data_IF_235376078383
#
_entry.id   IF_235376078383
#
_cell.length_a   1.000
_cell.length_b   1.000
_cell.length_c   1.000
_cell.angle_alpha   90.00
_cell.angle_beta   90.00
_cell.angle_gamma   90.00
#
_symmetry.space_group_name_H-M   'P 1'
#
loop_
_entity.id
_entity.type
_entity.pdbx_description
1 polymer ?
#
# COMPACT_ATOMS: atom_id res chain seq x y z
N UNK A 1 -14.29 8.45 -46.18
CA UNK A 1 -12.98 9.21 -45.59
C UNK A 1 -12.98 9.52 -45.02
N UNK A 2 -12.57 9.52 -43.61
CA UNK A 2 -12.56 10.56 -42.87
C UNK A 2 -10.96 11.07 -42.20
N UNK A 3 -10.40 12.44 -41.90
CA UNK A 3 -9.05 12.58 -41.78
C UNK A 3 -8.30 11.92 -40.48
N UNK A 4 -7.48 11.10 -40.63
CA UNK A 4 -6.16 10.98 -39.29
C UNK A 4 -6.05 12.32 -38.42
N UNK A 5 -6.55 12.67 -37.25
CA UNK A 5 -6.08 13.46 -36.23
C UNK A 5 -4.76 12.62 -35.92
N UNK A 6 -3.46 13.30 -36.67
CA UNK A 6 -2.68 12.68 -35.51
C UNK A 6 -2.32 13.94 -34.02
N UNK A 7 -2.15 13.34 -33.03
CA UNK A 7 -2.03 14.44 -32.10
C UNK A 7 0.12 14.32 -31.97
N UNK A 8 0.41 15.41 -31.97
CA UNK A 8 1.51 15.81 -31.71
C UNK A 8 1.86 16.36 -30.66
N UNK A 9 2.06 15.00 -29.45
CA UNK A 9 2.90 16.23 -28.03
C UNK A 9 4.35 16.71 -28.81
N UNK A 10 3.87 18.25 -28.64
CA UNK A 10 5.22 19.25 -28.63
C UNK A 10 5.87 19.29 -27.22
N UNK A 11 7.07 18.53 -26.81
CA UNK A 11 8.12 18.61 -25.99
C UNK A 11 8.16 20.33 -26.51
N UNK A 12 8.23 20.70 -25.58
CA UNK A 12 8.98 22.18 -24.60
C UNK A 12 10.36 21.60 -24.89
N UNK A 13 11.62 23.06 -25.73
CA UNK A 13 12.56 23.01 -25.73
C UNK A 13 13.09 23.62 -24.36
N UNK A 14 14.60 22.42 -24.85
CA UNK A 14 15.47 22.88 -23.36
C UNK A 14 15.57 24.37 -22.82
N UNK A 15 15.75 24.56 -21.76
CA UNK A 15 16.06 25.96 -20.76
C UNK A 15 17.73 25.63 -20.53
N UNK A 16 18.17 26.17 -21.71
CA UNK A 16 19.98 26.19 -21.42
C UNK A 16 20.09 26.95 -20.25
N UNK A 17 20.28 26.71 -19.70
CA UNK A 17 21.57 26.92 -18.40
C UNK A 17 23.02 27.60 -18.56
N UNK A 18 22.85 28.56 -18.27
CA UNK A 18 24.37 28.98 -19.10
C UNK A 18 25.42 28.43 -18.11
N UNK A 19 26.59 27.78 -18.26
CA UNK A 19 27.83 28.01 -16.87
C UNK A 19 28.25 29.00 -16.77
N UNK A 20 27.58 29.49 -15.64
CA UNK A 20 27.72 30.41 -14.37
C UNK A 20 28.92 29.50 -13.50
N UNK A 21 30.13 29.93 -13.06
CA UNK A 21 31.23 29.26 -12.95
C UNK A 21 30.81 30.19 -11.29
N UNK A 22 30.22 29.32 -9.90
CA UNK A 22 30.22 30.04 -9.13
C UNK A 22 30.92 29.07 -8.14
N UNK A 23 32.06 30.63 -7.61
CA UNK A 23 33.17 30.52 -7.06
C UNK A 23 32.49 29.85 -4.98
N UNK A 24 33.00 28.71 -4.78
CA UNK A 24 32.84 28.31 -3.40
C UNK A 24 33.08 29.35 -2.52
N UNK A 25 32.11 29.81 -1.81
CA UNK A 25 32.61 30.26 -0.60
C UNK A 25 32.13 29.22 0.72
N UNK A 26 33.12 28.89 1.46
CA UNK A 26 32.60 27.96 2.41
C UNK A 26 31.66 29.05 3.73
N UNK A 27 30.84 28.80 3.64
CA UNK A 27 29.92 29.15 5.13
C UNK A 27 29.90 28.16 6.45
N UNK A 28 30.59 28.29 7.14
CA UNK A 28 30.41 27.69 8.57
C UNK A 28 28.59 27.82 8.98
N UNK A 29 28.01 26.20 8.71
CA UNK A 29 27.15 26.64 9.86
C UNK A 29 27.05 25.34 11.04
N UNK A 30 28.01 26.15 12.07
CA UNK A 30 28.01 25.27 13.31
C UNK A 30 26.48 25.64 14.32
N UNK A 31 25.34 25.30 14.48
CA UNK A 31 24.12 25.18 14.93
C UNK A 31 24.63 23.72 15.90
N UNK A 32 25.28 24.22 17.06
CA UNK A 32 25.21 22.93 17.76
C UNK A 32 23.47 22.39 18.50
N UNK A 33 23.76 21.45 18.72
CA UNK A 33 22.65 20.94 19.27
C UNK A 33 22.68 20.85 20.77
N UNK A 34 22.09 21.57 21.67
CA UNK A 34 22.45 21.79 22.83
C UNK A 34 21.37 20.35 23.15
N UNK A 35 21.91 19.38 23.83
CA UNK A 35 20.87 18.41 24.34
C UNK A 35 20.17 18.71 25.63
N UNK A 36 18.77 19.22 25.35
CA UNK A 36 18.50 18.87 26.72
C UNK A 36 18.26 17.62 27.63
N UNK A 37 19.04 17.32 28.20
CA UNK A 37 19.22 15.68 29.08
C UNK A 37 17.83 15.81 30.16
N UNK A 38 17.24 14.83 29.92
CA UNK A 38 16.46 14.43 31.29
C UNK A 38 17.44 13.85 32.78
N UNK A 39 17.45 14.19 33.95
CA UNK A 39 18.34 13.87 34.52
C UNK A 39 17.68 12.64 35.23
N UNK A 40 18.43 11.30 35.19
CA UNK A 40 17.42 10.54 35.81
C UNK A 40 17.18 9.00 35.14
N UNK A 41 16.95 9.38 33.90
CA UNK A 41 16.74 7.59 33.36
C UNK A 41 18.07 6.58 33.20
N UNK A 42 17.83 5.65 34.27
CA UNK A 42 18.89 4.53 33.86
C UNK A 42 19.29 4.14 32.52
N UNK A 43 19.80 4.17 32.15
CA UNK A 43 21.09 3.77 30.58
C UNK A 43 20.66 2.02 30.61
N UNK A 44 19.48 1.27 30.24
CA UNK A 44 19.18 0.16 29.81
C UNK A 44 20.33 0.27 28.57
N UNK A 45 21.54 -0.57 28.56
CA UNK A 45 22.44 -0.73 27.75
C UNK A 45 21.38 -1.17 26.49
N UNK A 46 21.62 -0.36 25.34
CA UNK A 46 21.00 -0.43 23.90
C UNK A 46 21.63 -1.44 23.46
N UNK A 47 20.76 -2.75 22.73
CA UNK A 47 22.06 -3.86 21.85
C UNK A 47 22.43 -2.69 20.99
N UNK A 48 24.68 -3.37 21.23
CA UNK A 48 25.13 -2.85 20.25
C UNK A 48 24.77 -3.26 18.79
N UNK A 49 23.87 -2.17 18.26
CA UNK A 49 23.77 -2.21 16.90
C UNK A 49 24.36 -1.77 15.90
N UNK A 50 25.35 -2.88 14.78
CA UNK A 50 26.28 -2.33 14.03
C UNK A 50 25.87 -1.28 13.33
N UNK A 51 26.70 -0.14 13.25
CA UNK A 51 26.18 1.49 12.38
C UNK A 51 26.60 1.14 10.99
N UNK A 52 26.08 0.98 10.57
CA UNK A 52 25.67 0.33 9.02
C UNK A 52 26.36 0.89 7.99
N UNK A 53 26.19 2.49 8.99
CA UNK A 53 26.67 3.57 8.39
C UNK A 53 28.28 4.28 8.79
N UNK A 54 28.58 3.37 9.13
CA UNK A 54 30.68 3.39 9.98
C UNK A 54 31.32 3.87 8.85
N UNK A 55 31.32 3.13 7.73
CA UNK A 55 32.34 2.97 6.87
C UNK A 55 31.53 4.08 5.69
N UNK A 56 30.66 4.99 5.77
CA UNK A 56 29.92 5.60 4.33
C UNK A 56 30.76 7.19 4.61
N UNK A 57 31.20 7.26 3.19
CA UNK A 57 31.69 8.46 3.26
C UNK A 57 31.00 9.56 2.86
N UNK A 58 30.45 9.95 3.60
CA UNK A 58 29.53 11.51 3.40
C UNK A 58 29.57 12.03 2.65
N UNK A 59 30.83 12.50 3.01
CA UNK A 59 31.34 13.25 1.27
C UNK A 59 31.62 12.93 -0.06
N UNK A 60 30.80 11.85 -0.01
CA UNK A 60 31.09 11.29 -1.44
C UNK A 60 29.13 10.74 -1.76
N UNK A 61 28.39 11.65 -2.35
CA UNK A 61 27.21 11.17 -2.23
C UNK A 61 26.27 11.13 -4.10
N UNK A 62 25.84 10.37 -4.34
CA UNK A 62 25.17 10.40 -5.59
C UNK A 62 23.33 10.39 -5.46
N UNK A 63 22.57 11.39 -6.11
CA UNK A 63 20.79 11.28 -5.55
C UNK A 63 20.55 10.03 -6.76
N UNK A 64 19.80 8.93 -6.29
CA UNK A 64 19.26 8.28 -7.18
C UNK A 64 17.88 8.36 -7.10
N UNK A 65 17.62 8.15 -8.36
CA UNK A 65 15.72 8.26 -8.65
C UNK A 65 14.90 6.98 -8.29
N UNK A 66 14.04 7.31 -6.94
CA UNK A 66 13.48 6.34 -6.26
C UNK A 66 12.10 6.30 -6.38
N UNK A 67 11.27 5.47 -6.37
CA UNK A 67 9.82 5.28 -5.93
C UNK A 67 9.35 4.92 -4.53
N UNK A 68 8.46 5.51 -3.94
CA UNK A 68 7.72 5.37 -2.41
C UNK A 68 6.95 4.58 -2.87
N UNK A 69 5.50 4.77 -4.05
CA UNK A 69 4.72 4.43 -4.13
C UNK A 69 4.53 3.92 -5.90
N UNK A 70 5.00 3.24 -5.85
CA UNK A 70 4.89 1.95 -7.28
C UNK A 70 3.98 0.92 -7.13
N UNK A 71 3.17 0.44 -7.41
CA UNK A 71 2.47 -0.83 -8.29
C UNK A 71 3.08 -1.62 -9.47
N UNK A 72 3.08 -2.80 -9.25
CA UNK A 72 3.68 -3.54 -10.27
C UNK A 72 5.69 -3.70 -10.57
N UNK A 73 5.83 -4.37 -10.74
CA UNK A 73 7.50 -4.49 -11.13
C UNK A 73 8.04 -6.11 -10.73
N UNK A 74 7.44 -7.16 -11.15
CA UNK A 74 7.64 -8.41 -11.21
C UNK A 74 7.71 -9.18 -12.44
N UNK A 75 7.49 -8.53 -13.60
CA UNK A 75 7.98 -8.79 -14.56
C UNK A 75 9.55 -8.02 -15.07
N UNK A 76 10.28 -9.05 -15.86
CA UNK A 76 11.54 -8.65 -16.45
C UNK A 76 11.12 -7.31 -17.41
N UNK A 77 10.36 -7.41 -18.35
CA UNK A 77 9.47 -6.34 -18.96
C UNK A 77 9.52 -5.00 -17.95
N UNK A 78 8.73 -5.04 -17.14
CA UNK A 78 8.24 -3.89 -16.48
C UNK A 78 9.79 -3.26 -15.50
N UNK A 79 10.33 -4.00 -14.99
CA UNK A 79 11.88 -4.03 -14.60
C UNK A 79 12.37 -2.83 -15.22
N UNK A 80 12.96 -3.51 -16.73
CA UNK A 80 13.50 -3.03 -17.11
C UNK A 80 12.90 -1.34 -17.63
N UNK A 81 11.76 -1.40 -17.73
CA UNK A 81 10.66 -0.45 -18.31
C UNK A 81 11.27 1.45 -17.23
N UNK A 82 11.23 0.75 -16.09
CA UNK A 82 11.20 1.33 -14.64
C UNK A 82 12.91 2.24 -15.00
N UNK A 83 14.35 0.76 -15.12
CA UNK A 83 15.23 1.09 -15.59
C UNK A 83 15.81 2.25 -16.53
N UNK A 84 14.84 1.93 -17.64
CA UNK A 84 14.89 2.97 -18.73
C UNK A 84 14.42 4.44 -19.01
N UNK A 85 13.17 4.55 -17.99
CA UNK A 85 12.98 5.56 -17.30
C UNK A 85 14.26 6.66 -16.30
N UNK A 86 15.00 5.52 -15.76
CA UNK A 86 16.19 6.26 -15.00
C UNK A 86 15.82 5.94 -13.38
N UNK A 87 14.95 5.45 -13.22
CA UNK A 87 15.15 4.47 -11.56
C UNK A 87 16.26 3.92 -11.39
N UNK A 88 16.99 4.28 -10.48
CA UNK A 88 17.80 2.86 -9.90
C UNK A 88 17.82 2.93 -8.40
N UNK A 89 16.69 3.17 -7.89
CA UNK A 89 15.72 2.50 -6.74
C UNK A 89 14.61 2.61 -6.53
N UNK A 90 14.79 0.94 -6.23
CA UNK A 90 13.38 0.42 -6.77
C UNK A 90 12.79 -0.06 -5.31
N UNK A 91 11.85 0.61 -5.07
CA UNK A 91 10.30 0.41 -3.74
C UNK A 91 9.58 0.35 -4.03
N UNK A 92 9.15 -1.02 -4.39
CA UNK A 92 7.46 -1.38 -5.05
C UNK A 92 6.84 -1.45 -3.79
N UNK A 93 5.66 -1.00 -4.11
CA UNK A 93 4.41 -1.04 -2.88
C UNK A 93 3.52 -2.10 -3.22
N UNK A 94 3.65 -3.16 -3.17
CA UNK A 94 2.22 -4.26 -3.90
C UNK A 94 1.62 -4.23 -2.58
N UNK A 95 0.23 -4.07 -2.42
CA UNK A 95 -0.91 -4.37 -1.59
C UNK A 95 -1.38 -5.83 -1.61
N UNK A 96 -1.62 -6.62 -2.31
CA UNK A 96 -2.23 -7.77 -2.87
C UNK A 96 -1.42 -9.14 -3.07
N UNK A 97 -0.66 -9.59 -1.79
CA UNK A 97 -0.59 -9.49 -0.43
C UNK A 97 0.09 -8.10 -0.67
N UNK A 98 -0.22 -7.45 0.84
CA UNK A 98 1.04 -6.41 1.51
C UNK A 98 2.06 -6.75 1.54
N UNK A 99 3.14 -6.93 0.92
CA UNK A 99 4.46 -7.75 1.28
C UNK A 99 5.62 -7.08 0.21
N UNK A 100 6.87 -7.02 0.55
CA UNK A 100 8.17 -6.95 0.24
C UNK A 100 8.15 -7.99 -0.89
N UNK A 101 8.30 -6.76 -1.98
CA UNK A 101 8.53 -7.94 -3.43
C UNK A 101 10.05 -7.57 -4.02
N UNK A 102 10.82 -8.95 -3.76
CA UNK A 102 12.33 -8.93 -3.94
C UNK A 102 12.42 -8.79 -5.65
N UNK A 103 13.88 -8.23 -6.07
CA UNK A 103 13.98 -8.39 -7.44
C UNK A 103 13.95 -9.31 -7.84
N UNK A 104 13.57 -9.68 -9.16
CA UNK A 104 13.98 -11.34 -9.81
C UNK A 104 15.50 -11.02 -9.83
N UNK A 105 16.44 -12.30 -9.53
CA UNK A 105 17.78 -12.80 -8.99
C UNK A 105 18.57 -12.50 -10.30
N UNK A 106 17.92 -13.12 -11.84
CA UNK A 106 18.23 -12.34 -13.08
C UNK A 106 18.56 -11.14 -13.51
N UNK A 107 17.20 -10.08 -12.51
CA UNK A 107 17.70 -8.82 -13.20
C UNK A 107 18.60 -7.97 -12.36
N UNK A 108 18.69 -8.74 -10.98
CA UNK A 108 19.68 -8.35 -9.81
C UNK A 108 21.37 -7.97 -10.47
N UNK A 109 21.56 -9.85 -11.55
CA UNK A 109 22.62 -9.92 -11.93
C UNK A 109 23.00 -9.06 -12.88
N UNK A 110 22.01 -8.76 -13.71
CA UNK A 110 22.44 -7.92 -15.19
C UNK A 110 22.70 -6.41 -14.59
N UNK A 111 21.57 -5.99 -13.76
CA UNK A 111 21.79 -4.88 -13.18
C UNK A 111 22.34 -4.59 -11.75
N UNK A 112 23.82 -4.50 -11.26
CA UNK A 112 24.05 -4.63 -10.37
C UNK A 112 23.96 -3.01 -9.57
N UNK A 113 23.86 -2.18 -10.57
CA UNK A 113 23.35 -1.19 -9.79
C UNK A 113 21.92 -0.76 -9.42
N UNK A 114 21.45 -1.24 -9.81
CA UNK A 114 20.26 -0.96 -9.49
C UNK A 114 19.77 -1.59 -7.57
N UNK A 115 19.30 -0.56 -6.91
CA UNK A 115 19.25 -0.69 -5.31
C UNK A 115 17.80 -1.17 -5.31
N UNK A 116 17.59 -1.74 -4.23
CA UNK A 116 16.33 -2.76 -3.96
C UNK A 116 16.01 -2.13 -1.84
N UNK A 117 14.86 -1.88 -1.86
CA UNK A 117 14.23 -1.82 -0.70
C UNK A 117 13.17 -2.74 -0.46
N UNK A 118 12.75 -3.08 0.77
CA UNK A 118 11.82 -3.70 1.03
C UNK A 118 10.73 -2.49 1.26
N UNK A 119 9.70 -2.92 0.52
CA UNK A 119 8.49 -1.98 0.80
C UNK A 119 7.29 -2.73 0.39
N UNK A 120 6.00 -2.32 1.03
CA UNK A 120 5.14 -2.90 0.95
C UNK A 120 3.90 -1.48 1.11
N UNK A 121 2.72 -1.51 0.24
CA UNK A 121 1.34 -0.89 0.85
C UNK A 121 0.38 -1.32 1.56
N UNK A 122 -0.01 -0.56 3.35
CA UNK A 122 -0.51 -1.18 4.05
C UNK A 122 -2.03 -0.61 3.95
N UNK A 123 -2.95 -1.10 3.94
CA UNK A 123 -4.53 -0.73 3.82
C UNK A 123 -5.58 -1.33 4.49
N UNK A 124 -7.10 -0.85 4.48
CA UNK A 124 -8.15 -1.13 5.22
C UNK A 124 -7.92 -1.53 6.88
N UNK A 125 -7.64 -0.23 7.78
CA UNK A 125 -7.25 0.05 9.04
C UNK A 125 -8.54 -0.70 9.29
N UNK A 126 -8.88 -0.29 11.07
CA UNK A 126 -10.40 -0.82 11.38
C UNK A 126 -10.58 0.73 11.64
N UNK A 127 -9.55 1.94 11.99
CA UNK A 127 -10.12 2.95 11.88
C UNK A 127 -9.48 4.36 11.15
N UNK A 128 -9.12 4.17 10.29
CA UNK A 128 -9.28 5.08 9.07
C UNK A 128 -9.41 4.53 7.68
N UNK A 129 -9.21 5.23 6.69
CA UNK A 129 -9.42 4.95 5.21
C UNK A 129 -8.00 5.19 4.49
N UNK A 130 -7.20 5.60 5.51
CA UNK A 130 -5.12 5.31 4.89
C UNK A 130 -4.91 4.36 4.21
N UNK A 131 -3.54 4.83 3.07
CA UNK A 131 -2.94 3.53 2.75
C UNK A 131 -1.47 4.12 2.99
N UNK A 132 -0.93 3.11 3.30
CA UNK A 132 0.40 4.05 3.67
C UNK A 132 1.60 2.74 3.02
N UNK A 133 2.47 3.61 2.19
CA UNK A 133 4.11 2.56 2.03
C UNK A 133 4.91 2.37 3.64
N UNK A 134 5.17 1.33 3.75
CA UNK A 134 6.64 1.12 4.41
C UNK A 134 8.32 1.04 3.85
N UNK A 135 8.69 2.31 3.47
CA UNK A 135 10.23 1.82 3.05
C UNK A 135 10.86 1.63 3.51
N UNK A 136 11.92 0.40 3.27
CA UNK A 136 12.96 -0.42 4.34
C UNK A 136 12.39 -0.97 5.11
N UNK A 137 10.98 -1.41 5.35
CA UNK A 137 9.84 -2.45 6.26
C UNK A 137 10.13 -3.55 5.86
N UNK A 138 10.09 -4.76 6.66
CA UNK A 138 10.03 -6.11 6.01
C UNK A 138 8.65 -7.02 6.17
N UNK A 139 8.31 -5.68 6.83
CA UNK A 139 6.32 -5.82 7.03
C UNK A 139 5.62 -6.63 5.86
N UNK A 140 5.14 -7.64 5.88
CA UNK A 140 4.47 -8.31 5.15
C UNK A 140 2.85 -9.06 5.39
N UNK A 141 1.79 -8.33 4.90
CA UNK A 141 0.49 -8.65 5.79
C UNK A 141 -0.60 -9.02 4.57
N UNK A 142 -1.90 -9.38 4.98
CA UNK A 142 -2.87 -9.40 3.91
C UNK A 142 -2.82 -10.51 2.96
N UNK A 143 -3.50 -10.80 2.25
CA UNK A 143 -4.07 -11.76 1.36
C UNK A 143 -4.83 -10.95 0.02
N UNK A 144 -4.73 -12.07 -1.47
CA UNK A 144 -5.15 -11.99 -2.24
C UNK A 144 -5.36 -12.75 -3.48
N UNK A 145 -6.71 -13.12 -3.89
CA UNK A 145 -6.49 -14.04 -4.60
C UNK A 145 -8.10 -13.79 -5.35
N UNK A 146 -7.86 -13.58 -6.84
CA UNK A 146 -9.08 -13.27 -7.77
C UNK A 146 -9.58 -15.14 -8.26
N UNK A 147 -10.66 -15.22 -8.62
CA UNK A 147 -10.87 -15.78 -9.52
C UNK A 147 -10.67 -15.25 -11.54
N UNK A 148 -10.31 -16.37 -11.75
CA UNK A 148 -9.86 -15.45 -13.39
C UNK A 148 -10.97 -15.35 -14.17
N UNK A 149 -11.34 -14.87 -14.95
CA UNK A 149 -11.99 -15.16 -16.00
C UNK A 149 -13.11 -16.14 -16.62
N UNK A 150 -12.53 -17.19 -16.56
CA UNK A 150 -12.58 -18.53 -17.30
C UNK A 150 -13.33 -19.10 -15.66
N UNK A 151 -12.76 -19.16 -14.57
CA UNK A 151 -13.30 -19.63 -13.38
C UNK A 151 -14.92 -19.08 -13.35
N UNK A 152 -14.67 -17.82 -13.64
CA UNK A 152 -15.75 -17.11 -12.72
C UNK A 152 -17.02 -17.12 -14.42
N UNK A 153 -17.01 -18.01 -15.20
CA UNK A 153 -18.28 -18.63 -16.26
C UNK A 153 -19.07 -19.89 -15.79
N UNK A 154 -17.99 -20.53 -14.47
CA UNK A 154 -18.58 -21.96 -14.06
C UNK A 154 -20.08 -21.67 -13.27
N UNK A 155 -20.95 -22.73 -13.70
CA UNK A 155 -22.13 -22.59 -12.75
C UNK A 155 -22.25 -23.89 -12.26
N UNK A 156 -22.53 -24.32 -11.31
CA UNK A 156 -21.93 -23.41 -10.09
C UNK A 156 -20.58 -23.36 -10.08
N UNK A 157 -20.05 -22.39 -9.57
CA UNK A 157 -19.04 -21.65 -9.06
C UNK A 157 -18.41 -22.95 -7.35
N UNK A 158 -17.41 -23.63 -8.69
CA UNK A 158 -16.59 -24.56 -6.84
C UNK A 158 -15.38 -24.07 -6.86
N UNK A 159 -14.90 -23.13 -5.72
CA UNK A 159 -13.17 -22.67 -5.59
C UNK A 159 -12.93 -23.06 -3.90
N UNK A 160 -11.61 -22.94 -4.16
CA UNK A 160 -10.99 -23.02 -2.80
C UNK A 160 -10.03 -22.16 -2.59
N UNK A 161 -9.84 -21.21 -1.90
CA UNK A 161 -8.99 -20.57 -1.34
C UNK A 161 -8.16 -21.01 -0.14
N UNK A 162 -6.77 -21.08 -0.17
CA UNK A 162 -5.65 -21.57 0.30
C UNK A 162 -4.49 -20.97 0.93
N UNK A 163 -4.02 -21.16 1.95
CA UNK A 163 -2.63 -20.90 2.75
C UNK A 163 -3.21 -19.76 3.37
N UNK A 164 -4.26 -19.76 3.83
CA UNK A 164 -4.95 -19.10 5.04
C UNK A 164 -4.49 -19.11 6.47
N UNK A 165 -4.84 -18.15 7.19
CA UNK A 165 -4.55 -18.19 8.83
C UNK A 165 -5.75 -18.31 9.57
N UNK A 166 -6.13 -19.72 10.19
CA UNK A 166 -6.93 -19.92 10.98
C UNK A 166 -7.25 -18.73 11.52
N UNK A 167 -8.33 -18.35 12.36
CA UNK A 167 -8.74 -17.15 13.35
C UNK A 167 -8.33 -17.48 14.93
N UNK A 168 -7.53 -16.96 15.08
CA UNK A 168 -7.21 -16.65 16.60
C UNK A 168 -7.44 -15.68 17.31
N UNK A 169 -7.92 -15.58 18.97
CA UNK A 169 -8.60 -14.06 19.38
C UNK A 169 -7.58 -13.59 19.84
N UNK A 170 -6.04 -13.78 20.23
CA UNK A 170 -5.28 -12.96 20.23
C UNK A 170 -4.36 -12.45 18.91
N UNK A 171 -4.31 -12.74 17.49
CA UNK A 171 -4.56 -12.20 16.62
C UNK A 171 -5.32 -12.10 15.75
N UNK A 172 -6.85 -11.88 16.07
CA UNK A 172 -7.86 -11.83 15.28
C UNK A 172 -8.05 -11.42 13.70
N UNK A 173 -6.87 -10.22 13.07
CA UNK A 173 -6.91 -9.69 12.04
C UNK A 173 -6.04 -10.70 11.29
N UNK A 174 -5.29 -11.51 11.57
CA UNK A 174 -4.92 -12.41 10.40
C UNK A 174 -5.97 -13.83 9.88
N UNK A 175 -6.46 -13.98 10.64
CA UNK A 175 -7.74 -15.05 10.58
C UNK A 175 -9.00 -14.66 9.93
N UNK A 176 -9.01 -13.17 9.66
CA UNK A 176 -10.31 -12.67 8.59
C UNK A 176 -9.71 -12.15 7.23
N UNK A 177 -10.75 -12.34 6.46
CA UNK A 177 -10.61 -12.32 5.15
C UNK A 177 -11.86 -11.34 4.73
N UNK A 178 -11.64 -10.50 3.49
CA UNK A 178 -13.34 -10.09 2.83
C UNK A 178 -13.25 -10.83 1.46
N UNK A 179 -14.46 -10.90 1.28
CA UNK A 179 -15.16 -11.94 0.12
C UNK A 179 -16.13 -10.89 -0.38
N UNK A 180 -15.22 -10.16 -1.88
CA UNK A 180 -16.08 -9.84 -2.79
C UNK A 180 -16.60 -10.21 -3.85
N UNK A 181 -17.90 -10.02 -4.13
CA UNK A 181 -18.70 -10.45 -5.04
C UNK A 181 -19.08 -9.55 -6.13
N UNK A 182 -19.38 -9.22 -7.30
CA UNK A 182 -20.24 -8.50 -8.02
C UNK A 182 -20.91 -9.33 -9.05
N UNK A 183 -22.09 -9.15 -9.44
CA UNK A 183 -23.06 -10.32 -9.46
C UNK A 183 -23.56 -9.18 -9.96
N UNK A 184 -23.76 -8.97 -12.03
CA UNK A 184 -25.07 -8.43 -12.88
C UNK A 184 -25.64 -8.98 -13.38
N UNK A 185 -27.07 -8.61 -13.31
CA UNK A 185 -28.23 -9.01 -13.87
C UNK A 185 -28.31 -8.86 -15.38
N UNK A 186 -28.94 -9.46 -15.98
CA UNK A 186 -28.92 -9.50 -17.76
C UNK A 186 -30.28 -8.74 -17.57
N UNK A 187 -31.30 -9.28 -17.05
CA UNK A 187 -32.76 -8.88 -16.68
C UNK A 187 -33.72 -8.96 -15.30
N UNK A 188 -34.02 -7.93 -14.53
CA UNK A 188 -34.61 -8.26 -13.44
C UNK A 188 -34.11 -7.86 -12.42
N UNK A 189 -34.35 -9.07 -11.05
CA UNK A 189 -33.64 -8.87 -9.78
C UNK A 189 -33.41 -10.54 -9.34
N UNK A 190 -32.70 -11.16 -10.55
CA UNK A 190 -32.36 -12.64 -10.04
C UNK A 190 -31.01 -12.64 -8.59
N UNK A 191 -31.32 -13.74 -8.09
CA UNK A 191 -30.22 -14.04 -6.67
C UNK A 191 -29.60 -15.33 -6.94
N UNK A 192 -28.23 -14.89 -6.55
CA UNK A 192 -27.50 -16.49 -6.58
C UNK A 192 -27.42 -17.02 -5.02
N UNK A 193 -27.10 -18.52 -4.76
CA UNK A 193 -27.15 -18.51 -3.61
C UNK A 193 -25.45 -19.47 -3.28
N UNK A 194 -25.03 -18.51 -2.07
CA UNK A 194 -23.64 -18.58 -1.48
C UNK A 194 -23.64 -19.20 -0.60
N UNK A 195 -22.88 -20.96 -0.58
CA UNK A 195 -22.47 -21.50 0.48
C UNK A 195 -20.89 -21.21 0.47
N UNK A 196 -20.35 -21.44 2.10
CA UNK A 196 -19.31 -21.22 2.44
C UNK A 196 -18.59 -22.19 3.39
N UNK A 197 -17.77 -23.15 3.36
CA UNK A 197 -17.35 -24.01 4.35
C UNK A 197 -15.47 -23.41 4.76
N UNK A 198 -15.33 -23.71 5.93
CA UNK A 198 -13.97 -23.47 6.76
C UNK A 198 -13.99 -21.98 7.13
N UNK A 199 -15.46 -21.32 7.14
CA UNK A 199 -15.08 -20.06 7.58
C UNK A 199 -16.81 -19.81 8.12
N UNK A 200 -16.72 -18.88 9.30
CA UNK A 200 -17.83 -18.32 9.82
C UNK A 200 -18.45 -17.02 8.93
N UNK A 201 -19.36 -16.18 8.96
CA UNK A 201 -19.22 -14.75 8.84
C UNK A 201 -18.82 -14.37 9.90
N UNK A 202 -18.78 -12.84 10.09
CA UNK A 202 -18.15 -11.67 11.05
C UNK A 202 -18.47 -10.34 10.89
N UNK A 203 -18.77 -9.71 11.92
CA UNK A 203 -18.70 -8.27 12.12
C UNK A 203 -17.63 -7.75 12.19
N UNK A 204 -17.37 -7.00 11.10
CA UNK A 204 -15.64 -6.39 11.17
C UNK A 204 -15.55 -5.26 12.24
N UNK A 205 -17.14 -4.71 12.08
CA UNK A 205 -17.16 -3.69 12.86
C UNK A 205 -17.55 -3.74 14.67
N UNK A 206 -18.01 -4.50 14.94
CA UNK A 206 -18.01 -5.19 16.39
C UNK A 206 -16.47 -6.50 16.61
N UNK A 207 -15.39 -5.88 16.30
CA UNK A 207 -14.30 -6.66 16.67
C UNK A 207 -14.46 -8.17 15.98
N UNK A 208 -14.63 -8.82 14.91
CA UNK A 208 -15.21 -9.59 14.44
C UNK A 208 -16.17 -10.76 15.05
N UNK A 209 -17.07 -10.07 15.66
CA UNK A 209 -18.30 -10.80 16.59
C UNK A 209 -18.55 -12.02 15.42
N UNK A 210 -18.99 -13.16 15.79
CA UNK A 210 -19.26 -14.18 14.75
C UNK A 210 -20.62 -14.24 14.88
N UNK A 211 -21.25 -14.17 13.21
CA UNK A 211 -22.23 -14.20 12.40
C UNK A 211 -22.65 -15.63 12.39
N UNK A 212 -21.89 -16.41 12.51
CA UNK A 212 -22.53 -18.07 12.24
C UNK A 212 -22.25 -18.03 10.40
N UNK A 213 -22.59 -19.42 10.22
CA UNK A 213 -22.05 -20.10 9.20
C UNK A 213 -23.01 -19.21 8.29
N UNK A 214 -22.40 -19.44 6.48
CA UNK A 214 -22.64 -18.85 5.21
C UNK A 214 -23.29 -20.15 4.73
N UNK A 215 -24.63 -20.67 4.95
CA UNK A 215 -25.38 -21.91 4.11
C UNK A 215 -26.20 -21.41 3.34
N UNK A 216 -26.03 -21.84 1.95
CA UNK A 216 -27.19 -21.42 1.23
C UNK A 216 -28.27 -19.85 1.43
N UNK A 217 -27.24 -18.78 1.75
CA UNK A 217 -27.48 -17.08 2.13
C UNK A 217 -28.17 -17.19 0.71
N UNK A 218 -29.23 -16.47 0.27
CA UNK A 218 -29.44 -15.65 -0.70
C UNK A 218 -28.63 -14.29 -0.87
N UNK A 219 -28.16 -14.25 -2.58
CA UNK A 219 -27.15 -12.68 -2.58
C UNK A 219 -27.88 -12.26 -3.71
N UNK A 220 -28.72 -11.03 -3.64
CA UNK A 220 -29.21 -10.35 -4.55
C UNK A 220 -28.42 -9.63 -5.38
N UNK A 221 -28.32 -9.36 -6.64
CA UNK A 221 -27.52 -8.58 -7.78
C UNK A 221 -26.57 -7.62 -7.27
N UNK A 222 -25.74 -7.27 -7.86
CA UNK A 222 -24.88 -5.65 -7.17
C UNK A 222 -23.58 -6.49 -6.79
N UNK A 223 -22.93 -5.33 -5.96
CA UNK A 223 -21.89 -5.30 -5.05
C UNK A 223 -21.68 -5.89 -4.17
N UNK A 224 -21.26 -7.06 -3.04
CA UNK A 224 -21.42 -7.84 -2.01
C UNK A 224 -20.19 -8.03 -1.57
N UNK A 225 -19.86 -7.41 0.03
CA UNK A 225 -19.07 -7.49 0.90
C UNK A 225 -18.95 -8.03 1.32
N UNK A 226 -18.72 -8.88 2.27
CA UNK A 226 -18.72 -10.04 3.18
C UNK A 226 -17.29 -9.99 4.21
N UNK A 227 -17.44 -10.03 5.18
CA UNK A 227 -16.26 -10.58 6.42
C UNK A 227 -16.62 -12.06 6.86
N UNK A 228 -15.50 -12.91 6.96
CA UNK A 228 -15.24 -13.92 7.23
C UNK A 228 -14.39 -14.49 8.12
N UNK A 229 -14.34 -15.13 9.46
CA UNK A 229 -13.24 -15.81 9.59
C UNK A 229 -12.96 -17.05 9.58
N UNK A 230 -11.73 -17.42 9.37
CA UNK A 230 -10.67 -18.68 8.88
C UNK A 230 -11.60 -19.67 9.75
N UNK A 231 -11.81 -20.85 9.57
CA UNK A 231 -11.56 -21.74 10.86
C UNK A 231 -10.69 -22.42 10.41
N UNK A 232 -9.78 -23.03 9.43
CA UNK A 232 -9.48 -23.44 8.67
C UNK A 232 -8.46 -22.89 7.85
N UNK A 233 -7.05 -23.88 7.33
CA UNK A 233 -6.16 -22.82 6.76
C UNK A 233 -6.90 -23.17 4.63
N UNK A 234 -7.94 -23.56 4.95
CA UNK A 234 -8.72 -23.31 3.75
C UNK A 234 -10.10 -23.25 3.76
N UNK A 235 -10.67 -21.93 2.69
CA UNK A 235 -12.06 -21.78 2.97
C UNK A 235 -12.60 -22.47 1.13
N UNK A 236 -13.57 -22.78 1.35
CA UNK A 236 -14.71 -23.31 0.17
C UNK A 236 -15.80 -22.41 -0.05
N UNK A 237 -15.71 -22.32 -1.06
CA UNK A 237 -17.30 -21.63 -1.74
C UNK A 237 -17.73 -22.16 -2.62
N UNK A 238 -19.20 -22.53 -2.67
CA UNK A 238 -19.74 -22.53 -3.78
C UNK A 238 -21.23 -21.64 -4.12
N UNK A 239 -20.96 -20.94 -5.21
CA UNK A 239 -22.25 -19.87 -5.53
C UNK A 239 -22.67 -20.47 -6.87
N UNK A 240 -23.92 -21.06 -6.64
CA UNK A 240 -24.99 -21.62 -7.59
C UNK A 240 -26.05 -20.38 -7.78
N UNK A 241 -26.00 -19.99 -9.04
CA UNK A 241 -27.03 -18.83 -9.94
C UNK A 241 -27.11 -19.62 -11.35
N UNK A 242 -28.04 -18.83 -12.11
CA UNK A 242 -28.18 -18.94 -13.61
C UNK A 242 -27.59 -18.25 -14.13
N UNK A 243 -26.82 -18.74 -14.83
CA UNK A 243 -26.03 -18.50 -15.94
C UNK A 243 -26.90 -16.97 -16.95
N UNK A 244 -27.54 -18.04 -17.13
CA UNK A 244 -28.50 -17.04 -18.51
C UNK A 244 -29.22 -15.88 -17.99
N UNK A 245 -28.80 -15.56 -16.39
CA UNK A 245 -29.23 -14.28 -16.02
C UNK A 245 -28.46 -13.45 -14.82
N UNK A 246 -27.69 -14.39 -14.57
CA UNK A 246 -26.43 -13.60 -13.79
C UNK A 246 -25.06 -13.80 -14.43
N UNK A 247 -23.80 -12.83 -14.49
CA UNK A 247 -22.94 -13.05 -14.77
C UNK A 247 -21.80 -12.73 -13.45
N UNK A 248 -20.64 -13.23 -13.55
CA UNK A 248 -19.57 -12.61 -12.65
C UNK A 248 -18.61 -11.98 -13.16
N UNK A 249 -18.89 -10.59 -12.54
CA UNK A 249 -17.37 -9.55 -12.69
C UNK A 249 -16.62 -9.99 -12.07
N UNK A 250 -16.73 -10.15 -10.61
CA UNK A 250 -15.69 -10.05 -9.43
C UNK A 250 -15.65 -11.16 -8.52
N UNK A 251 -15.00 -12.45 -8.04
CA UNK A 251 -15.03 -13.15 -7.27
C UNK A 251 -13.60 -13.67 -6.42
N UNK A 252 -13.51 -12.83 -5.16
CA UNK A 252 -12.36 -12.84 -4.75
C UNK A 252 -12.26 -12.76 -3.22
N UNK A 253 -10.97 -13.58 -2.43
CA UNK A 253 -10.65 -13.41 -1.05
C UNK A 253 -9.92 -12.06 -0.64
N UNK A 254 -9.73 -11.21 -0.44
CA UNK A 254 -8.90 -10.17 0.37
C UNK A 254 -8.62 -10.32 1.81
N UNK A 255 -7.41 -9.64 2.10
CA UNK A 255 -7.06 -9.57 3.71
C UNK A 255 -5.98 -8.18 3.29
N UNK A 256 -6.67 -7.30 4.18
CA UNK A 256 -5.90 -6.14 4.54
C UNK A 256 -5.11 -6.22 5.91
N UNK A 257 -4.98 -4.77 6.40
CA UNK A 257 -4.53 -4.65 7.84
C UNK A 257 -5.05 -5.16 8.95
N UNK A 258 -6.72 -5.21 8.94
CA UNK A 258 -7.78 -5.57 9.89
C UNK A 258 -7.34 -4.92 11.22
N UNK A 259 -5.96 -3.89 11.15
CA UNK A 259 -5.78 -3.06 12.54
C UNK A 259 -5.74 -1.64 12.55
N UNK A 260 -6.09 -1.16 13.93
CA UNK A 260 -5.50 0.51 13.94
C UNK A 260 -4.34 0.67 13.11
N UNK A 261 -4.22 2.00 12.92
CA UNK A 261 -3.60 2.24 11.72
C UNK A 261 -2.11 2.86 12.80
N UNK A 262 -2.00 2.96 14.29
CA UNK A 262 -0.71 3.05 15.44
C UNK A 262 -0.17 1.78 15.40
N UNK A 263 -1.04 0.94 15.60
CA UNK A 263 -0.03 -0.21 15.39
C UNK A 263 0.21 -0.85 14.41
N UNK A 264 -0.06 -1.03 13.42
CA UNK A 264 0.47 -0.99 12.00
C UNK A 264 1.66 -0.21 11.49
N UNK A 265 1.53 1.21 12.14
CA UNK A 265 2.90 2.45 12.55
C UNK A 265 4.42 1.22 12.77
N UNK A 266 3.63 1.01 14.32
CA UNK A 266 4.55 -0.09 15.27
C UNK A 266 5.18 -1.02 14.49
N UNK A 267 3.84 -1.67 13.84
CA UNK A 267 5.01 -2.93 13.09
C UNK A 267 5.78 -2.71 12.26
N UNK A 268 5.54 -1.39 11.32
CA UNK A 268 6.04 -1.43 10.20
C UNK A 268 7.55 -0.82 10.60
N UNK A 269 7.43 -0.27 11.25
CA UNK A 269 8.99 0.67 12.19
C UNK A 269 9.54 -0.20 13.14
N UNK A 270 9.12 -0.87 14.15
CA UNK A 270 9.95 -1.28 15.13
C UNK A 270 9.84 -3.32 15.35
N UNK A 271 8.87 -3.23 14.12
CA UNK A 271 8.57 -4.69 14.39
C UNK A 271 7.79 -5.68 15.30
N UNK A 272 7.66 -6.95 15.55
CA UNK A 272 6.52 -7.31 16.06
C UNK A 272 7.40 -9.10 16.76
N UNK A 273 7.14 -9.30 17.65
CA UNK A 273 7.70 -10.99 18.22
C UNK A 273 7.00 -11.53 17.52
N UNK A 274 7.09 -12.85 17.07
CA UNK A 274 6.16 -13.91 16.60
C UNK A 274 7.15 -15.52 16.85
N UNK A 275 6.65 -16.03 17.55
CA UNK A 275 7.39 -17.62 18.22
C UNK A 275 8.81 -17.50 17.89
N UNK A 276 9.58 -15.94 19.40
CA UNK A 276 11.07 -15.82 19.09
C UNK A 276 11.65 -15.00 18.06
N UNK A 277 10.78 -14.78 16.74
CA UNK A 277 11.03 -14.13 15.94
C UNK A 277 10.72 -12.64 15.53
N UNK A 278 11.29 -11.82 15.26
CA UNK A 278 11.21 -10.08 14.81
C UNK A 278 10.32 -10.45 13.49
N UNK A 279 9.38 -9.85 13.52
CA UNK A 279 8.84 -10.07 11.60
C UNK A 279 7.91 -8.36 11.92
N UNK A 280 8.62 -8.30 10.31
CA UNK A 280 8.25 -6.58 10.25
C UNK A 280 9.38 -5.78 10.70
N UNK A 281 9.49 -4.54 10.76
CA UNK A 281 10.47 -3.62 11.36
C UNK A 281 11.15 -2.79 10.15
N UNK A 282 11.96 -1.99 10.38
CA UNK A 282 12.77 -1.71 9.51
C UNK A 282 14.07 -2.43 9.37
N UNK A 283 14.43 -2.50 8.49
CA UNK A 283 15.24 -3.41 8.02
C UNK A 283 17.30 -2.57 8.12
N UNK A 284 16.87 -1.18 8.70
CA UNK A 284 17.92 0.17 9.74
C UNK A 284 17.02 0.99 10.22
N UNK A 285 17.22 1.06 11.39
CA UNK A 285 15.96 2.30 12.11
C UNK A 285 15.76 3.06 11.71
N UNK A 286 16.59 4.09 10.77
CA UNK A 286 16.63 5.36 10.46
C UNK A 286 16.94 5.35 8.66
N UNK A 287 16.77 3.82 7.93
CA UNK A 287 17.24 3.44 6.74
C UNK A 287 15.95 3.47 6.05
N UNK A 288 14.70 4.15 6.71
CA UNK A 288 13.00 3.89 5.92
C UNK A 288 12.49 4.71 7.21
N UNK A 289 11.08 4.48 6.39
CA UNK A 289 10.30 5.18 7.10
C UNK A 289 8.28 4.72 6.40
N UNK A 290 7.51 5.94 7.13
CA UNK A 290 6.10 5.77 6.63
C UNK A 290 6.33 6.79 5.46
N UNK A 291 5.34 6.61 4.32
CA UNK A 291 4.94 7.76 3.20
C UNK A 291 3.41 7.63 3.16
N UNK A 292 2.71 8.37 3.86
CA UNK A 292 1.43 8.40 3.83
C UNK A 292 0.62 8.64 2.13
N UNK A 293 -0.21 7.55 1.84
CA UNK A 293 -0.48 7.68 0.56
C UNK A 293 -1.95 8.27 0.44
N UNK A 294 -2.60 8.85 -0.66
CA UNK A 294 -3.98 8.66 -1.04
C UNK A 294 -4.93 9.42 -0.13
N UNK A 295 -4.39 10.62 0.08
CA UNK A 295 -4.65 11.58 1.32
C UNK A 295 -6.23 12.30 0.77
N UNK A 296 -7.00 11.90 1.67
CA UNK A 296 -8.58 11.89 1.51
C UNK A 296 -9.46 12.72 2.24
N UNK A 297 -8.45 12.98 3.46
CA UNK A 297 -9.21 13.19 5.25
C UNK A 297 -8.58 14.70 5.39
N UNK A 298 -8.88 15.11 6.13
CA UNK A 298 -8.67 16.48 6.78
C UNK A 298 -7.07 16.62 7.15
N UNK A 299 -6.65 17.95 8.10
CA UNK A 299 -4.97 18.40 8.06
C UNK A 299 -4.97 17.53 9.67
N UNK A 300 -6.47 17.45 10.36
CA UNK A 300 -6.16 17.18 11.65
C UNK A 300 -6.01 15.85 11.44
N UNK A 301 -6.06 14.92 10.92
CA UNK A 301 -6.06 13.54 11.14
C UNK A 301 -4.38 13.16 10.45
N UNK A 302 -4.17 14.14 9.28
CA UNK A 302 -2.84 13.80 8.62
C UNK A 302 -1.50 14.66 9.76
N UNK A 303 -2.10 15.39 10.48
CA UNK A 303 -1.18 15.82 11.35
C UNK A 303 -0.69 14.94 12.62
N UNK A 304 -1.79 14.43 13.15
CA UNK A 304 -1.73 13.10 13.90
C UNK A 304 -0.67 12.39 13.51
N UNK A 305 -0.97 11.73 12.15
CA UNK A 305 -0.02 10.55 11.68
C UNK A 305 1.25 11.05 11.36
N UNK A 306 1.53 12.41 11.06
CA UNK A 306 2.88 13.28 10.84
C UNK A 306 3.61 12.89 12.17
N UNK A 307 3.21 14.04 13.07
CA UNK A 307 3.38 13.72 14.00
C UNK A 307 3.61 12.43 15.12
N UNK A 308 3.28 11.14 14.46
CA UNK A 308 3.66 9.81 15.81
C UNK A 308 4.92 9.69 15.88
N UNK A 309 5.44 9.84 14.95
CA UNK A 309 6.71 9.34 14.75
C UNK A 309 7.86 9.85 14.22
N UNK A 310 9.15 10.19 14.14
CA UNK A 310 9.89 11.38 12.97
C UNK A 310 10.35 10.44 11.84
N UNK A 311 10.16 8.62 11.83
CA UNK A 311 9.96 8.07 10.84
C UNK A 311 8.75 8.23 9.67
N UNK A 312 8.02 8.76 10.42
CA UNK A 312 6.86 9.15 9.67
C UNK A 312 7.30 10.59 8.53
N UNK A 313 7.93 9.86 7.12
CA UNK A 313 8.54 10.42 6.28
C UNK A 313 7.74 11.97 5.16
N UNK A 314 7.06 11.58 5.01
CA UNK A 314 5.54 12.46 3.56
C UNK A 314 4.91 12.17 3.63
N UNK A 315 3.78 12.77 2.35
CA UNK A 315 2.96 12.68 2.04
C UNK A 315 2.36 12.89 0.64
N UNK A 316 1.79 12.01 0.29
CA UNK A 316 1.61 11.90 -1.23
C UNK A 316 0.62 12.63 -1.81
N UNK A 317 1.36 14.09 -2.24
CA UNK A 317 0.97 15.11 -2.80
C UNK A 317 -0.45 15.36 -4.14
N UNK A 318 -0.24 14.16 -4.40
CA UNK A 318 -1.02 13.90 -5.65
C UNK A 318 -1.74 12.46 -5.94
N UNK A 319 -3.19 12.41 -5.35
CA UNK A 319 -3.84 11.60 -5.55
C UNK A 319 -4.33 10.89 -6.41
N UNK A 320 -3.33 10.08 -7.84
CA UNK A 320 -3.78 9.68 -8.87
C UNK A 320 -5.24 8.75 -8.79
N UNK A 321 -5.48 8.12 -7.87
CA UNK A 321 -6.66 7.12 -7.70
C UNK A 321 -8.21 7.90 -7.98
N UNK A 322 -8.04 9.20 -7.58
CA UNK A 322 -9.39 10.32 -8.00
C UNK A 322 -9.37 10.64 -8.94
N UNK A 323 -7.83 10.79 -9.39
CA UNK A 323 -7.83 12.10 -10.41
C UNK A 323 -6.59 11.79 -11.31
N UNK A 324 -7.02 11.65 -12.84
CA UNK A 324 -5.56 11.08 -13.22
C UNK A 324 -4.87 12.77 -13.59
N UNK A 325 -3.53 13.13 -13.93
CA UNK A 325 -3.03 13.98 -13.99
C UNK A 325 -2.99 14.40 -14.93
N UNK A 326 -4.23 15.80 -15.42
CA UNK A 326 -4.38 16.16 -16.60
C UNK A 326 -5.49 15.25 -17.24
N UNK A 327 -6.21 14.32 -16.96
CA UNK A 327 -7.10 13.27 -17.14
C UNK A 327 -8.45 13.91 -16.93
N UNK A 328 -9.81 13.78 -18.11
CA UNK A 328 -10.97 14.18 -17.95
C UNK A 328 -11.59 12.55 -17.05
N UNK A 329 -10.90 11.71 -16.25
CA UNK A 329 -10.74 10.21 -16.25
C UNK A 329 -10.56 10.30 -14.75
N UNK A 330 -11.71 9.62 -14.07
CA UNK A 330 -11.80 9.30 -12.71
C UNK A 330 -13.01 10.02 -11.57
N UNK A 331 -12.80 9.90 -10.33
CA UNK A 331 -14.03 9.68 -9.52
C UNK A 331 -14.43 11.67 -9.45
N UNK A 332 -13.28 12.26 -10.27
CA UNK A 332 -13.67 13.99 -10.49
C UNK A 332 -13.90 14.17 -12.10
N UNK A 333 -14.50 13.26 -12.97
CA UNK A 333 -14.35 13.43 -14.04
C UNK A 333 -15.59 14.42 -14.95
N UNK A 334 -16.11 14.30 -13.56
CA UNK A 334 -17.63 15.27 -13.58
C UNK A 334 -17.40 16.72 -12.92
N UNK A 335 -16.39 16.94 -12.28
CA UNK A 335 -15.97 17.98 -11.76
C UNK A 335 -15.59 19.34 -12.80
N UNK A 336 -16.28 20.56 -12.67
CA UNK A 336 -15.62 21.85 -13.80
C UNK A 336 -14.36 22.06 -13.75
N UNK A 337 -13.87 22.11 -12.61
CA UNK A 337 -12.25 21.95 -12.13
C UNK A 337 -11.41 20.78 -11.87
N UNK A 338 -10.39 20.80 -12.32
CA UNK A 338 -9.65 20.01 -11.22
C UNK A 338 -9.77 20.19 -9.40
N UNK A 339 -9.40 18.85 -8.73
CA UNK A 339 -9.99 19.00 -7.57
C UNK A 339 -8.26 19.42 -6.59
N UNK A 340 -8.10 20.89 -6.54
CA UNK A 340 -7.01 20.92 -5.80
C UNK A 340 -6.94 21.47 -4.67
N UNK A 341 -8.29 20.02 -3.75
CA UNK A 341 -7.90 19.88 -2.26
C UNK A 341 -6.59 18.81 -2.21
N UNK A 342 -5.66 17.86 -2.77
CA UNK A 342 -5.07 17.41 -2.36
C UNK A 342 -3.76 18.59 -2.05
N UNK A 343 -3.54 19.67 -2.85
CA UNK A 343 -2.54 20.86 -3.00
C UNK A 343 -2.53 21.63 -1.71
N UNK A 344 -4.26 21.94 -1.34
CA UNK A 344 -4.92 22.87 -0.10
C UNK A 344 -4.51 21.59 0.85
N UNK A 345 -4.49 20.42 1.18
CA UNK A 345 -3.78 19.73 2.60
C UNK A 345 -2.43 20.37 2.36
N UNK A 346 -1.68 19.77 1.60
CA UNK A 346 -0.55 20.14 1.85
C UNK A 346 0.25 21.05 2.01
N UNK A 347 -0.44 22.05 1.40
CA UNK A 347 -0.32 24.02 1.77
C UNK A 347 -0.48 23.94 3.32
N UNK A 348 -1.88 23.24 3.86
CA UNK A 348 -2.00 23.20 5.57
C UNK A 348 -1.45 22.59 6.49
N UNK A 349 -0.46 21.49 5.44
CA UNK A 349 0.17 21.18 6.17
C UNK A 349 1.80 22.19 6.27
N UNK A 350 2.05 22.22 5.22
CA UNK A 350 2.81 23.18 5.25
C UNK A 350 3.09 24.59 6.28
N UNK A 351 2.00 24.98 6.29
CA UNK A 351 2.00 26.02 6.84
C UNK A 351 1.86 26.20 8.33
N UNK A 352 1.70 24.67 8.79
CA UNK A 352 1.93 24.16 10.24
C UNK A 352 3.27 24.64 11.12
N UNK A 353 4.44 24.32 9.76
CA UNK A 353 5.75 24.36 10.11
C UNK A 353 6.22 22.85 10.25
N UNK A 354 5.50 21.99 9.83
CA UNK A 354 5.74 20.62 9.81
C UNK A 354 6.73 20.30 9.02
N UNK A 355 8.03 19.58 9.67
CA UNK A 355 8.68 18.93 8.29
C UNK A 355 8.41 17.56 8.17
N UNK A 356 7.95 17.94 5.98
CA UNK A 356 7.43 16.69 5.61
C UNK A 356 7.68 17.04 4.19
N UNK A 357 7.73 15.62 3.41
CA UNK A 357 8.27 15.37 2.53
C UNK A 357 7.00 14.86 1.11
N UNK A 358 6.42 16.51 0.11
CA UNK A 358 5.89 15.68 -0.59
C UNK A 358 6.21 15.19 -1.64
N UNK A 359 5.83 14.01 -2.40
CA UNK A 359 6.26 12.93 -3.29
C UNK A 359 5.17 12.90 -4.16
#
# INVERSE_FOLDING_TARGET
MAPLLRFEMKWFPHCQYGTAIMKRRQALLSLAAAPCIPVGAEKKSSPEYENPYEGVDWETWECVHSMSHQHQGTTTSSLESFREMGYGHFAFSNYYPSAPTPLLPAFREKHPDVVWAPNAEQHSFLDTGLHFNSLGSRLATGYGKYLSAAERKTSPIKYRFENLIPFDDKRPWEGVYRLDLTLIAAEGKPEAILTVHGATACNREENFADDGPIEKRTIPVGKKTSYVRANDEAINIILEYNPNEISISQLRLMQGTNRPWREMFRAALDGEERDGKTVGGLLHPDGGGITLNHPTGKLETYAEMLDFDSRVLGIEVWNQLTSGFGSDRGFYASMKNPPGHFYQLWDQILATGRRCWGF
#
